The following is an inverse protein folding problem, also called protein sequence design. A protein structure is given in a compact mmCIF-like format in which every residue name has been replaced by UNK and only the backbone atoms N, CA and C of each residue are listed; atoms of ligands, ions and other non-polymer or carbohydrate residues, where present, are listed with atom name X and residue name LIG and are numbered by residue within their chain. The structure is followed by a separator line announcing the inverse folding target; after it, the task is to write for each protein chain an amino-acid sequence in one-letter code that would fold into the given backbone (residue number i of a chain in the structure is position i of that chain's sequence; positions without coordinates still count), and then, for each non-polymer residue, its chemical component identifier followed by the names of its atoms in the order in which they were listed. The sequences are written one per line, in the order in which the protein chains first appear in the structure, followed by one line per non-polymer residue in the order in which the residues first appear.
data_IF_234986348512
#
_entry.id   IF_234986348512
#
_cell.length_a   1.000
_cell.length_b   1.000
_cell.length_c   1.000
_cell.angle_alpha   90.00
_cell.angle_beta   90.00
_cell.angle_gamma   90.00
#
_symmetry.space_group_name_H-M   'P 1'
#
loop_
_entity.id
_entity.type
_entity.pdbx_description
1 polymer ?
#
# COMPACT_ATOMS: atom_id res chain seq x y z
N UNK A 1 -0.16 -8.01 -22.45
CA UNK A 1 0.00 -6.57 -21.93
C UNK A 1 1.04 -7.33 -20.88
N UNK A 2 0.38 -7.59 -19.85
CA UNK A 2 1.80 -8.01 -18.62
C UNK A 2 2.75 -8.58 -18.89
N UNK A 3 3.36 -9.71 -19.60
CA UNK A 3 4.11 -10.27 -20.54
C UNK A 3 5.18 -9.19 -20.69
N UNK A 4 4.98 -7.97 -21.00
CA UNK A 4 5.98 -6.93 -21.40
C UNK A 4 6.43 -6.18 -20.26
N UNK A 5 4.95 -5.85 -19.27
CA UNK A 5 5.88 -5.59 -18.38
C UNK A 5 6.16 -5.85 -16.94
N UNK A 6 6.47 -7.19 -16.82
CA UNK A 6 6.89 -8.76 -16.36
C UNK A 6 8.83 -8.31 -16.44
N UNK A 7 9.15 -8.23 -17.68
CA UNK A 7 10.86 -8.20 -17.34
C UNK A 7 11.00 -6.69 -17.14
N UNK A 8 9.95 -5.45 -17.23
CA UNK A 8 10.75 -3.87 -16.54
C UNK A 8 10.43 -4.22 -15.30
N UNK A 9 9.46 -4.59 -14.53
CA UNK A 9 9.38 -4.46 -13.00
C UNK A 9 10.18 -5.75 -12.46
N UNK A 10 10.65 -6.54 -12.65
CA UNK A 10 11.46 -7.32 -12.64
C UNK A 10 13.19 -6.61 -12.19
N UNK A 11 13.45 -6.06 -13.45
CA UNK A 11 14.77 -5.12 -13.23
C UNK A 11 14.86 -4.13 -12.32
N UNK A 12 13.43 -3.53 -12.23
CA UNK A 12 13.22 -2.15 -11.27
C UNK A 12 13.41 -3.03 -9.65
N UNK A 13 12.90 -4.08 -9.61
CA UNK A 13 13.04 -4.66 -8.10
C UNK A 13 14.14 -5.16 -7.74
N UNK A 14 15.21 -5.63 -8.94
CA UNK A 14 16.55 -6.10 -8.89
C UNK A 14 17.33 -5.00 -7.97
N UNK A 15 17.24 -3.57 -8.74
CA UNK A 15 17.82 -2.55 -8.42
C UNK A 15 17.40 -1.96 -7.18
N UNK A 16 16.19 -2.31 -6.40
CA UNK A 16 15.67 -1.67 -5.22
C UNK A 16 16.29 -2.76 -3.98
N UNK A 17 16.09 -4.06 -4.25
CA UNK A 17 16.99 -5.59 -3.19
C UNK A 17 18.35 -5.14 -3.25
N UNK A 18 18.88 -4.43 -4.37
CA UNK A 18 21.14 -3.96 -4.49
C UNK A 18 20.79 -3.07 -3.49
N UNK A 19 20.68 -1.88 -3.47
CA UNK A 19 19.94 -0.91 -2.97
C UNK A 19 19.69 -0.62 -1.65
N UNK A 20 19.02 -1.76 -1.02
CA UNK A 20 18.32 -2.27 0.18
C UNK A 20 19.33 -3.88 0.91
N UNK A 21 20.52 -3.86 0.65
CA UNK A 21 21.19 -5.20 1.01
C UNK A 21 20.63 -5.48 2.12
N UNK A 22 20.34 -6.28 2.90
CA UNK A 22 20.30 -6.85 4.27
C UNK A 22 19.05 -5.99 4.57
N UNK A 23 18.39 -5.45 4.04
CA UNK A 23 17.00 -4.29 5.17
C UNK A 23 16.01 -4.76 4.08
N UNK A 24 14.86 -4.77 5.11
CA UNK A 24 13.38 -5.11 4.81
C UNK A 24 12.85 -4.27 3.58
N UNK A 25 12.23 -4.82 2.17
CA UNK A 25 12.08 -3.82 1.50
C UNK A 25 10.38 -4.49 1.16
N UNK A 26 9.24 -3.90 1.76
CA UNK A 26 7.92 -3.74 1.48
C UNK A 26 7.57 -3.30 0.09
N UNK A 27 7.22 -4.15 -0.50
CA UNK A 27 6.40 -3.87 -1.95
C UNK A 27 4.62 -3.43 -1.91
N UNK A 28 3.84 -2.71 -2.12
CA UNK A 28 2.72 -2.53 -2.58
C UNK A 28 2.32 -3.04 -3.92
N UNK A 29 1.48 -3.97 -3.68
CA UNK A 29 0.68 -4.22 -5.57
C UNK A 29 -0.08 -2.82 -5.90
N UNK A 30 -0.36 -2.81 -7.10
CA UNK A 30 -0.86 -1.90 -7.69
C UNK A 30 -1.80 -1.81 -7.09
N UNK A 31 -1.96 -0.51 -6.73
CA UNK A 31 -3.09 0.29 -5.80
C UNK A 31 -4.03 1.04 -7.02
N UNK A 32 -3.59 1.90 -7.89
CA UNK A 32 -4.70 2.85 -8.83
C UNK A 32 -5.46 2.10 -9.67
N UNK A 33 -6.75 2.71 -9.90
CA UNK A 33 -7.92 2.36 -10.72
C UNK A 33 -7.48 2.20 -12.42
N UNK A 34 -7.84 1.74 -13.21
CA UNK A 34 -7.37 1.60 -14.84
C UNK A 34 -7.46 2.84 -15.51
N UNK A 35 -8.65 3.43 -15.13
CA UNK A 35 -8.58 5.02 -15.78
C UNK A 35 -7.45 5.74 -15.45
N UNK A 36 -6.79 6.19 -14.52
CA UNK A 36 -5.43 6.94 -14.23
C UNK A 36 -4.55 6.58 -15.48
N UNK A 37 -4.49 5.06 -15.90
CA UNK A 37 -3.46 5.00 -17.04
C UNK A 37 -4.19 5.18 -18.38
N UNK A 38 -5.43 5.70 -18.86
CA UNK A 38 -6.04 6.25 -19.77
C UNK A 38 -6.03 7.52 -20.57
N UNK A 39 -5.24 7.67 -21.49
CA UNK A 39 -5.78 9.33 -22.12
C UNK A 39 -6.71 10.23 -21.48
N UNK A 40 -6.55 11.07 -20.92
CA UNK A 40 -7.81 12.83 -20.55
C UNK A 40 -8.60 12.86 -22.29
N UNK A 41 -7.92 12.75 -22.92
CA UNK A 41 -8.86 12.83 -24.32
C UNK A 41 -7.87 13.72 -25.31
N UNK A 42 -8.20 14.02 -26.17
CA UNK A 42 -7.22 14.89 -27.59
C UNK A 42 -6.62 13.91 -28.21
N UNK A 43 -5.58 14.38 -28.49
CA UNK A 43 -4.18 13.68 -29.45
C UNK A 43 -4.36 12.50 -28.59
N UNK A 44 -3.65 12.35 -26.96
CA UNK A 44 -3.00 11.17 -26.62
C UNK A 44 -3.68 9.68 -26.78
N UNK A 45 -4.83 10.03 -27.08
CA UNK A 45 -6.30 8.99 -27.11
C UNK A 45 -6.31 8.63 -28.85
N UNK A 46 -5.93 9.54 -29.63
CA UNK A 46 -5.54 9.12 -31.27
C UNK A 46 -3.95 8.36 -31.16
N UNK A 47 -3.15 9.09 -30.41
CA UNK A 47 -1.94 8.09 -30.50
C UNK A 47 -2.62 6.71 -30.13
N UNK A 48 -2.72 6.45 -28.49
CA UNK A 48 -3.15 5.39 -27.66
C UNK A 48 -4.21 4.20 -29.35
N UNK A 49 -5.16 5.21 -29.91
CA UNK A 49 -5.88 4.24 -30.60
C UNK A 49 -5.17 3.35 -31.72
N UNK A 50 -3.75 3.98 -32.34
CA UNK A 50 -2.81 3.76 -33.10
C UNK A 50 -1.76 2.53 -32.87
N UNK A 51 -1.50 3.15 -31.88
CA UNK A 51 -0.59 1.98 -30.67
C UNK A 51 -1.57 0.65 -30.13
N UNK A 52 -2.21 0.87 -30.26
CA UNK A 52 -3.02 -0.20 -29.98
C UNK A 52 -4.14 -0.85 -30.97
N UNK A 53 -4.06 -1.08 -32.05
CA UNK A 53 -4.69 -0.89 -33.61
C UNK A 53 -6.04 -1.40 -33.27
N UNK A 54 -6.40 0.18 -32.75
CA UNK A 54 -7.94 -0.04 -32.29
C UNK A 54 -8.93 1.38 -32.96
N UNK A 55 -10.17 0.88 -33.31
CA UNK A 55 -10.57 2.12 -33.93
C UNK A 55 -10.98 3.05 -32.65
N UNK A 56 -11.01 4.34 -32.76
CA UNK A 56 -10.95 5.10 -31.57
C UNK A 56 -12.30 5.70 -30.76
N UNK A 57 -13.48 4.88 -31.73
CA UNK A 57 -14.55 4.54 -31.19
C UNK A 57 -14.84 3.38 -30.11
N UNK A 58 -13.92 2.57 -30.47
CA UNK A 58 -14.00 1.33 -29.47
C UNK A 58 -12.81 1.65 -28.12
N UNK A 59 -12.14 2.81 -28.12
CA UNK A 59 -11.04 3.05 -27.30
C UNK A 59 -12.31 3.86 -26.31
N UNK A 60 -12.96 4.92 -26.57
CA UNK A 60 -13.48 6.09 -26.59
C UNK A 60 -14.58 5.43 -25.12
N UNK A 61 -15.26 4.05 -25.91
CA UNK A 61 -16.07 3.47 -24.89
C UNK A 61 -15.74 2.32 -23.86
N UNK A 62 -14.49 2.11 -23.88
CA UNK A 62 -13.56 1.45 -22.88
C UNK A 62 -13.18 2.25 -22.16
N UNK A 63 -12.77 3.75 -22.27
CA UNK A 63 -12.31 4.69 -21.36
C UNK A 63 -13.65 5.09 -20.42
N UNK A 64 -14.84 5.39 -21.54
CA UNK A 64 -16.01 6.21 -20.52
C UNK A 64 -16.64 4.56 -19.37
N UNK A 65 -16.01 3.54 -20.01
CA UNK A 65 -17.01 2.05 -19.27
C UNK A 65 -15.72 2.43 -17.96
N UNK A 66 -14.48 2.34 -17.81
CA UNK A 66 -13.67 2.57 -16.65
C UNK A 66 -13.65 4.02 -16.08
N UNK A 67 -14.62 4.95 -16.43
CA UNK A 67 -14.85 6.10 -15.56
C UNK A 67 -15.59 5.91 -14.24
N UNK A 68 -15.00 6.39 -13.39
CA UNK A 68 -15.49 6.26 -12.06
C UNK A 68 -16.38 7.65 -11.41
N UNK A 69 -17.25 7.66 -10.54
CA UNK A 69 -17.91 8.82 -10.30
C UNK A 69 -16.89 8.98 -8.83
N UNK A 70 -16.36 8.44 -7.92
CA UNK A 70 -15.37 8.37 -7.47
C UNK A 70 -14.38 7.40 -7.21
N UNK A 71 -13.52 7.76 -8.03
CA UNK A 71 -12.30 7.25 -7.90
C UNK A 71 -11.34 6.31 -6.96
N UNK A 72 -11.25 7.48 -5.97
CA UNK A 72 -10.63 6.60 -4.81
C UNK A 72 -11.69 5.33 -3.58
N UNK A 73 -12.65 5.03 -4.55
CA UNK A 73 -13.45 3.76 -3.50
C UNK A 73 -13.99 3.34 -4.66
N UNK A 74 -12.86 3.40 -5.79
CA UNK A 74 -13.74 2.69 -7.07
C UNK A 74 -12.97 0.88 -6.99
N UNK A 75 -13.16 0.93 -8.24
CA UNK A 75 -12.42 -0.71 -8.64
C UNK A 75 -10.67 -0.67 -8.31
N UNK A 76 -10.00 -0.17 -7.81
CA UNK A 76 -8.70 -0.54 -7.27
C UNK A 76 -8.19 -1.70 -6.43
N UNK A 77 -6.53 -1.30 -6.03
CA UNK A 77 -6.37 -2.40 -5.32
C UNK A 77 -6.73 -3.89 -5.32
N UNK A 78 -6.74 -4.25 -3.84
CA UNK A 78 -7.11 -5.66 -4.14
C UNK A 78 -8.29 -5.80 -4.72
N UNK A 79 -9.57 -5.17 -5.00
CA UNK A 79 -10.61 -5.96 -5.95
C UNK A 79 -10.04 -5.77 -7.23
N UNK A 80 -9.10 -5.10 -7.71
CA UNK A 80 -8.79 -5.17 -9.00
C UNK A 80 -8.18 -6.07 -9.39
N UNK A 81 -7.44 -6.51 -8.07
CA UNK A 81 -6.10 -7.93 -8.24
C UNK A 81 -7.11 -9.47 -7.95
N UNK A 82 -8.41 -9.00 -7.77
CA UNK A 82 -9.52 -10.21 -7.35
C UNK A 82 -10.32 -10.32 -8.65
N UNK A 83 -10.73 -9.26 -9.32
CA UNK A 83 -11.22 -9.24 -10.50
C UNK A 83 -10.49 -9.92 -11.50
N UNK A 84 -8.83 -8.95 -11.93
CA UNK A 84 -7.90 -9.87 -12.64
C UNK A 84 -6.90 -10.37 -11.79
N UNK A 85 -6.83 -11.54 -11.55
CA UNK A 85 -5.80 -12.25 -10.58
C UNK A 85 -3.97 -12.12 -11.58
N UNK A 86 -4.31 -12.31 -12.93
CA UNK A 86 -2.99 -12.02 -13.58
C UNK A 86 -2.12 -10.98 -13.71
N UNK A 87 -2.78 -9.81 -12.79
CA UNK A 87 -1.89 -8.61 -12.16
C UNK A 87 -1.25 -9.37 -11.11
N UNK A 88 -1.84 -9.27 -9.93
CA UNK A 88 -1.62 -9.99 -8.57
C UNK A 88 -0.04 -10.90 -8.86
N UNK A 89 -0.82 -12.21 -10.12
CA UNK A 89 0.33 -12.86 -10.22
C UNK A 89 1.54 -12.39 -11.19
N UNK A 90 1.72 -11.60 -12.44
CA UNK A 90 2.79 -11.08 -12.82
C UNK A 90 3.31 -10.11 -11.65
N UNK A 91 3.29 -9.36 -10.51
CA UNK A 91 3.73 -8.26 -9.90
C UNK A 91 4.12 -9.71 -9.10
N UNK A 92 3.81 -10.72 -8.42
CA UNK A 92 4.27 -11.62 -7.45
C UNK A 92 5.36 -12.08 -8.13
N UNK A 93 5.46 -12.32 -9.26
CA UNK A 93 6.06 -13.51 -9.94
C UNK A 93 7.58 -12.37 -10.09
N UNK A 94 7.70 -11.06 -10.91
CA UNK A 94 8.10 -10.21 -10.69
C UNK A 94 9.07 -9.84 -9.81
N UNK A 95 8.42 -9.48 -8.20
CA UNK A 95 9.34 -9.44 -6.95
C UNK A 95 10.12 -11.12 -6.42
N UNK A 96 9.25 -11.92 -7.10
CA UNK A 96 9.83 -13.21 -6.00
C UNK A 96 11.24 -13.61 -7.37
N UNK A 97 11.00 -13.45 -8.75
CA UNK A 97 12.16 -13.77 -9.79
C UNK A 97 12.94 -12.71 -9.23
N UNK A 98 13.07 -11.37 -8.95
CA UNK A 98 13.90 -10.27 -8.98
C UNK A 98 14.72 -10.69 -7.54
N UNK A 99 14.28 -11.20 -6.39
CA UNK A 99 14.20 -11.37 -5.17
C UNK A 99 15.42 -12.45 -5.00
N UNK A 100 15.57 -13.80 -6.28
CA UNK A 100 16.19 -14.87 -6.39
C UNK A 100 17.10 -14.67 -7.40
N UNK A 101 17.47 -13.29 -8.40
CA UNK A 101 18.22 -13.34 -9.05
C UNK A 101 19.46 -12.25 -8.01
N UNK A 102 18.39 -11.52 -7.02
CA UNK A 102 19.64 -10.59 -6.64
C UNK A 102 20.62 -11.47 -5.42
N UNK A 103 19.50 -12.76 -4.78
CA UNK A 103 20.28 -13.78 -3.75
C UNK A 103 21.16 -14.03 -4.43
N UNK A 104 20.94 -14.81 -5.69
CA UNK A 104 21.89 -15.43 -6.40
C UNK A 104 23.66 -14.25 -6.60
N UNK A 105 23.71 -13.18 -6.82
CA UNK A 105 24.60 -12.22 -6.53
C UNK A 105 25.16 -12.02 -5.56
N UNK A 106 24.86 -12.57 -4.27
CA UNK A 106 25.27 -12.37 -3.37
C UNK A 106 24.00 -11.26 -2.01
N UNK A 107 23.52 -10.81 -2.62
CA UNK A 107 22.72 -9.83 -2.25
C UNK A 107 21.73 -10.66 -0.92
N UNK A 108 21.14 -9.93 -0.02
CA UNK A 108 20.80 -10.47 1.01
C UNK A 108 19.43 -10.13 1.11
N UNK A 109 18.20 -10.45 0.40
CA UNK A 109 17.40 -10.20 0.29
C UNK A 109 15.85 -10.61 1.28
N UNK A 110 15.31 -9.37 2.20
CA UNK A 110 13.85 -9.94 3.11
C UNK A 110 12.71 -9.11 1.95
N UNK A 111 12.11 -10.10 0.95
CA UNK A 111 10.90 -9.13 0.47
C UNK A 111 9.54 -9.21 1.06
N UNK A 112 8.93 -8.25 1.07
CA UNK A 112 7.35 -8.04 2.02
C UNK A 112 6.36 -7.89 0.96
N UNK A 113 5.64 -8.60 0.51
CA UNK A 113 4.53 -8.34 -0.04
C UNK A 113 3.17 -7.62 0.12
N UNK A 114 2.74 -6.38 -0.06
CA UNK A 114 1.70 -5.87 0.72
C UNK A 114 0.41 -5.83 -0.34
N UNK A 115 -0.78 -6.13 0.40
CA UNK A 115 -2.15 -5.79 -0.58
C UNK A 115 -2.47 -4.57 0.15
N UNK A 116 -3.04 -3.91 -0.81
CA UNK A 116 -3.70 -2.69 -0.81
C UNK A 116 -5.05 -2.57 -0.27
N UNK A 117 -6.14 -2.27 -0.08
CA UNK A 117 -7.19 -2.01 -0.06
C UNK A 117 -8.07 -3.07 0.46
N UNK A 118 -7.35 -3.67 1.18
CA UNK A 118 -8.11 -4.67 1.92
C UNK A 118 -9.06 -4.05 2.82
N UNK A 119 -10.51 -5.09 3.58
CA UNK A 119 -11.72 -4.48 3.89
C UNK A 119 -12.19 -6.02 4.76
N UNK A 120 -12.15 -6.77 4.12
CA UNK A 120 -12.23 -8.52 4.86
C UNK A 120 -11.01 -9.29 4.74
N UNK A 121 -11.03 -9.93 5.43
CA UNK A 121 -10.57 -11.25 5.43
C UNK A 121 -10.04 -11.97 4.44
N UNK A 122 -11.41 -12.24 3.88
CA UNK A 122 -11.34 -13.00 2.39
C UNK A 122 -10.74 -12.17 1.18
N UNK A 123 -11.24 -10.85 1.62
CA UNK A 123 -10.16 -10.07 0.03
C UNK A 123 -8.76 -10.70 0.04
N UNK A 124 -8.05 -10.67 1.21
CA UNK A 124 -6.82 -10.68 1.74
C UNK A 124 -6.38 -12.00 1.13
N UNK A 125 -7.59 -12.97 1.84
CA UNK A 125 -6.68 -14.62 1.97
C UNK A 125 -6.87 -14.73 0.40
N UNK A 126 -7.90 -14.51 -0.46
CA UNK A 126 -7.91 -14.21 -2.21
C UNK A 126 -6.99 -14.38 -2.92
N UNK A 127 -5.81 -12.85 -2.78
CA UNK A 127 -4.96 -12.19 -3.30
C UNK A 127 -3.40 -12.89 -2.23
N UNK A 128 -3.77 -13.68 -1.11
CA UNK A 128 -2.57 -14.77 -0.40
C UNK A 128 -2.76 -15.51 -0.86
N UNK A 129 -3.72 -16.41 -1.34
CA UNK A 129 -3.36 -17.65 -2.11
C UNK A 129 -2.80 -17.12 -3.44
N UNK A 130 -3.44 -16.38 -4.29
CA UNK A 130 -2.80 -16.12 -5.60
C UNK A 130 -1.13 -15.48 -5.69
N UNK A 131 -0.28 -15.36 -4.53
CA UNK A 131 1.04 -14.52 -4.32
C UNK A 131 1.80 -16.45 -3.87
N UNK A 132 0.83 -16.65 -3.07
CA UNK A 132 1.68 -18.19 -2.71
C UNK A 132 2.15 -19.46 -3.57
N UNK A 133 0.80 -19.28 -4.52
CA UNK A 133 0.77 -20.21 -5.99
C UNK A 133 1.87 -19.89 -6.58
N UNK A 134 1.74 -18.55 -7.00
CA UNK A 134 3.27 -17.98 -7.93
C UNK A 134 4.49 -18.43 -7.28
N UNK A 135 4.45 -17.99 -6.01
CA UNK A 135 6.06 -18.14 -5.02
C UNK A 135 6.13 -20.03 -5.06
N UNK A 136 5.73 -20.20 -5.64
CA UNK A 136 5.43 -21.95 -4.75
C UNK A 136 6.36 -22.17 -6.39
N UNK A 137 5.59 -21.82 -7.94
CA UNK A 137 6.12 -21.95 -8.93
C UNK A 137 7.59 -21.11 -9.14
N UNK A 138 7.50 -20.31 -8.70
CA UNK A 138 8.72 -19.42 -9.26
C UNK A 138 10.05 -20.16 -8.56
N UNK A 139 9.97 -20.36 -7.08
CA UNK A 139 11.04 -21.06 -6.24
C UNK A 139 11.24 -22.40 -6.93
N UNK A 140 10.10 -22.87 -7.08
CA UNK A 140 10.34 -24.50 -7.60
C UNK A 140 10.83 -24.45 -8.76
N UNK A 141 10.63 -23.62 -9.57
CA UNK A 141 10.93 -23.55 -11.01
C UNK A 141 12.62 -23.31 -11.04
N UNK A 142 12.81 -22.38 -10.18
CA UNK A 142 14.13 -21.89 -10.13
C UNK A 142 15.04 -22.54 -9.20
N UNK A 143 14.46 -23.51 -8.33
CA UNK A 143 15.57 -24.25 -7.34
C UNK A 143 15.38 -24.01 -6.10
N UNK A 144 15.56 -22.80 -5.84
CA UNK A 144 15.59 -21.86 -4.67
C UNK A 144 14.73 -21.93 -3.41
N UNK A 145 14.59 -21.24 -2.35
CA UNK A 145 13.94 -20.93 -1.26
C UNK A 145 14.19 -19.75 -1.20
N UNK A 146 13.34 -18.80 -0.64
CA UNK A 146 13.63 -17.46 0.04
C UNK A 146 12.34 -17.15 1.20
N UNK A 147 12.18 -16.87 2.06
CA UNK A 147 11.61 -16.33 3.21
C UNK A 147 11.48 -14.59 2.71
N UNK A 148 9.76 -14.46 2.47
CA UNK A 148 9.22 -13.39 2.49
C UNK A 148 7.69 -13.57 3.21
N UNK A 149 7.21 -12.16 3.55
CA UNK A 149 6.07 -11.81 4.37
C UNK A 149 5.04 -11.06 3.32
N UNK A 150 3.41 -12.14 3.50
CA UNK A 150 2.60 -11.24 3.11
C UNK A 150 2.04 -10.39 4.28
N UNK A 151 1.32 -9.19 4.14
CA UNK A 151 0.66 -8.57 4.72
C UNK A 151 -0.32 -7.53 3.87
N UNK A 152 -0.90 -6.60 4.85
CA UNK A 152 -1.96 -5.63 4.07
C UNK A 152 -1.96 -4.59 4.65
N UNK A 153 -2.17 -3.76 3.90
CA UNK A 153 -3.02 -2.32 4.36
C UNK A 153 -3.76 -1.86 5.34
N UNK A 154 -3.45 -1.66 6.06
CA UNK A 154 -5.05 -1.50 7.10
C UNK A 154 -5.27 0.33 6.79
N UNK A 155 -5.54 0.24 5.91
CA UNK A 155 -6.36 2.00 5.26
C UNK A 155 -8.01 2.18 5.58
N UNK A 156 -8.66 0.98 5.58
CA UNK A 156 -10.00 1.04 5.46
C UNK A 156 -10.42 0.97 7.02
N UNK A 157 -11.90 1.74 7.69
CA UNK A 157 -12.29 1.34 8.97
C UNK A 157 -13.02 0.20 9.15
N UNK A 158 -13.34 -0.61 8.19
CA UNK A 158 -13.68 -1.76 8.56
C UNK A 158 -12.49 -3.22 8.51
N UNK A 159 -11.00 -2.46 7.77
CA UNK A 159 -9.80 -3.10 8.07
C UNK A 159 -9.76 -3.28 9.50
N UNK A 160 -9.44 -2.26 9.86
CA UNK A 160 -9.41 -1.16 11.26
C UNK A 160 -10.12 -2.53 12.40
N UNK A 161 -11.44 -2.01 12.28
CA UNK A 161 -12.74 -2.93 13.12
C UNK A 161 -12.50 -4.61 13.12
N UNK A 162 -12.14 -4.97 11.82
CA UNK A 162 -11.92 -6.17 11.75
C UNK A 162 -10.48 -6.91 11.72
N UNK A 163 -9.54 -6.27 12.50
CA UNK A 163 -8.30 -6.76 12.57
C UNK A 163 -7.66 -8.16 12.93
N UNK A 164 -8.56 -8.26 13.86
CA UNK A 164 -8.00 -9.33 14.43
C UNK A 164 -8.51 -10.88 13.70
N UNK A 165 -9.36 -10.94 12.60
CA UNK A 165 -9.57 -11.62 11.47
C UNK A 165 -8.49 -11.85 10.70
N UNK A 166 -8.31 -10.50 10.32
CA UNK A 166 -7.25 -10.48 8.99
C UNK A 166 -5.51 -10.70 9.88
N UNK A 167 -5.54 -10.40 10.76
CA UNK A 167 -3.99 -11.13 11.65
C UNK A 167 -4.04 -12.33 11.68
N UNK A 168 -5.15 -13.38 11.68
CA UNK A 168 -4.77 -14.47 11.49
C UNK A 168 -3.84 -15.24 10.01
N UNK A 169 -4.39 -14.40 8.95
CA UNK A 169 -3.85 -14.91 7.93
C UNK A 169 -2.20 -13.76 7.35
N UNK A 170 -2.13 -12.39 7.99
CA UNK A 170 -1.12 -11.38 7.48
C UNK A 170 -0.34 -11.84 8.31
N UNK A 171 0.59 -11.71 7.80
CA UNK A 171 2.48 -11.59 8.94
C UNK A 171 2.44 -10.12 9.25
N UNK A 172 2.02 -8.74 8.52
CA UNK A 172 2.41 -7.70 8.83
C UNK A 172 1.28 -6.99 8.76
N UNK A 173 0.76 -5.71 9.24
CA UNK A 173 0.16 -4.73 9.30
C UNK A 173 0.75 -3.09 8.53
N UNK A 174 0.52 -2.60 7.98
CA UNK A 174 1.26 -1.11 7.62
C UNK A 174 0.16 0.08 7.45
N UNK A 175 -0.49 0.46 7.92
CA UNK A 175 -1.61 2.22 7.93
C UNK A 175 -1.28 2.67 7.14
N UNK A 176 -2.39 2.52 6.15
CA UNK A 176 -1.96 4.26 4.89
C UNK A 176 -2.78 5.01 5.66
N UNK A 177 -2.63 5.46 6.56
CA UNK A 177 -3.51 6.52 7.08
C UNK A 177 -4.37 7.98 5.86
N UNK A 178 -3.23 8.08 5.18
CA UNK A 178 -3.91 8.91 4.06
C UNK A 178 -5.03 8.53 3.80
N UNK A 179 -5.27 7.60 3.52
CA UNK A 179 -6.88 6.41 3.08
C UNK A 179 -7.55 6.38 4.26
N UNK A 180 -6.84 5.79 5.16
CA UNK A 180 -7.99 5.66 6.70
C UNK A 180 -8.33 6.86 6.88
N UNK A 181 -7.48 8.30 6.72
CA UNK A 181 -8.13 9.67 7.33
C UNK A 181 -9.58 9.63 5.75
N UNK A 182 -9.06 9.71 4.98
CA UNK A 182 -10.08 9.94 4.02
C UNK A 182 -11.57 9.13 4.15
N UNK A 183 -11.42 8.06 4.41
CA UNK A 183 -12.67 7.17 4.75
C UNK A 183 -13.19 7.34 6.49
N UNK A 184 -12.34 7.60 7.37
CA UNK A 184 -13.00 8.01 8.51
C UNK A 184 -13.77 9.20 8.81
N UNK A 185 -13.22 10.16 8.27
CA UNK A 185 -13.19 11.91 8.00
C UNK A 185 -14.33 12.16 6.91
N UNK A 186 -14.60 10.93 6.14
CA UNK A 186 -15.45 11.51 4.74
C UNK A 186 -15.08 12.77 4.26
N UNK A 187 -13.41 12.54 3.88
CA UNK A 187 -13.04 13.87 3.29
C UNK A 187 -12.25 13.08 2.08
N UNK A 188 -12.25 13.78 0.77
CA UNK A 188 -11.70 13.57 -0.45
C UNK A 188 -10.36 14.41 -0.32
N UNK A 189 -9.05 14.57 -0.30
CA UNK A 189 -7.84 14.67 -0.51
C UNK A 189 -7.56 15.81 -1.32
N UNK A 190 -8.08 15.20 -2.60
CA UNK A 190 -8.12 16.19 -3.59
C UNK A 190 -9.26 17.42 -3.73
N UNK A 191 -10.32 17.65 -2.97
CA UNK A 191 -11.33 18.36 -2.44
C UNK A 191 -11.28 19.21 -0.94
N UNK A 192 -10.59 18.88 0.06
CA UNK A 192 -10.59 19.21 0.87
C UNK A 192 -9.41 20.57 1.14
N UNK A 193 -8.91 21.07 0.60
CA UNK A 193 -8.22 22.38 0.71
C UNK A 193 -9.29 23.35 0.71
N UNK A 194 -10.33 23.16 -0.39
CA UNK A 194 -11.47 24.09 -0.52
C UNK A 194 -11.77 24.32 0.85
N UNK A 195 -12.07 23.39 1.62
CA UNK A 195 -12.36 24.22 3.15
C UNK A 195 -11.73 23.40 4.36
N UNK A 196 -10.46 23.14 4.67
CA UNK A 196 -9.99 22.93 5.27
C UNK A 196 -9.38 24.06 5.76
N UNK A 197 -8.65 24.97 5.28
CA UNK A 197 -8.40 26.55 5.45
C UNK A 197 -9.68 26.78 6.97
N UNK A 198 -10.55 26.89 5.93
CA UNK A 198 -11.77 27.73 6.82
C UNK A 198 -12.13 26.94 8.48
N UNK A 199 -11.88 25.42 8.48
CA UNK A 199 -11.99 24.74 9.61
C UNK A 199 -10.73 24.82 10.67
N UNK A 200 -9.85 25.27 10.47
CA UNK A 200 -8.78 25.79 10.82
C UNK A 200 -8.50 27.03 11.55
N UNK A 201 -8.98 28.19 10.85
CA UNK A 201 -8.89 29.35 11.05
C UNK A 201 -10.11 29.46 11.97
N UNK A 202 -11.14 28.82 12.35
CA UNK A 202 -12.46 28.45 12.98
C UNK A 202 -12.00 27.71 14.35
N UNK A 203 -11.19 27.09 14.65
CA UNK A 203 -11.13 25.97 15.53
C UNK A 203 -12.03 24.84 15.54
N UNK A 204 -12.24 24.73 14.58
CA UNK A 204 -13.39 23.45 14.38
C UNK A 204 -12.44 22.12 14.76
N UNK A 205 -10.95 22.50 13.58
CA UNK A 205 -9.85 21.50 13.52
C UNK A 205 -8.84 22.19 14.30
N UNK A 206 -8.26 21.41 14.88
CA UNK A 206 -6.89 21.89 15.57
C UNK A 206 -5.77 21.84 14.21
N UNK A 207 -5.49 20.83 13.79
CA UNK A 207 -4.59 20.79 12.61
C UNK A 207 -4.92 20.06 10.96
N UNK A 208 -4.64 20.31 9.84
CA UNK A 208 -4.87 19.61 8.86
C UNK A 208 -4.69 18.11 9.10
N UNK A 209 -5.54 17.33 8.99
CA UNK A 209 -5.50 15.80 9.32
C UNK A 209 -4.92 14.67 8.22
N UNK A 210 -4.41 15.31 7.24
CA UNK A 210 -3.67 14.79 6.28
C UNK A 210 -2.17 15.35 6.90
N UNK A 211 -1.73 16.07 7.59
CA UNK A 211 -0.48 16.21 7.91
C UNK A 211 -0.23 15.67 9.34
N UNK A 212 -1.34 15.99 10.14
CA UNK A 212 -1.01 15.61 11.73
C UNK A 212 -2.04 14.79 11.93
N UNK A 213 -1.90 13.20 12.12
CA UNK A 213 -2.80 12.15 12.33
C UNK A 213 -3.85 12.70 13.71
N UNK A 214 -4.92 12.37 12.94
CA UNK A 214 -6.28 12.74 13.92
C UNK A 214 -6.21 11.94 14.97
N UNK A 215 -5.73 11.80 16.29
CA UNK A 215 -6.01 10.85 17.42
C UNK A 215 -6.77 10.87 17.82
N UNK A 216 -8.00 11.35 18.06
CA UNK A 216 -9.07 11.06 18.42
C UNK A 216 -10.40 9.85 17.56
N UNK A 217 -9.93 9.93 16.71
CA UNK A 217 -11.21 9.79 15.29
C UNK A 217 -10.18 8.45 14.73
N UNK A 218 -9.02 8.71 13.94
CA UNK A 218 -8.07 7.84 12.94
C UNK A 218 -7.48 7.06 13.98
N UNK A 219 -6.69 7.59 14.83
CA UNK A 219 -6.03 7.25 16.14
C UNK A 219 -6.40 6.08 16.05
N UNK A 220 -7.52 6.04 16.75
CA UNK A 220 -8.93 5.20 17.53
C UNK A 220 -8.81 3.58 16.68
N UNK A 221 -8.60 4.32 15.57
CA UNK A 221 -9.27 3.19 14.65
C UNK A 221 -7.58 2.08 14.32
N UNK A 222 -6.66 2.87 14.31
CA UNK A 222 -5.35 2.91 14.55
C UNK A 222 -4.88 1.89 15.56
N UNK A 223 -5.28 2.16 17.35
CA UNK A 223 -5.46 1.59 18.40
C UNK A 223 -5.79 0.18 18.11
N UNK A 224 -7.32 0.02 17.73
CA UNK A 224 -7.96 -1.08 17.76
C UNK A 224 -7.28 -2.08 16.52
N UNK A 225 -6.67 -1.84 15.87
CA UNK A 225 -6.25 -2.75 15.10
C UNK A 225 -4.93 -3.34 15.46
N UNK A 226 -4.03 -2.37 16.31
CA UNK A 226 -2.71 -2.83 17.06
C UNK A 226 -2.87 -3.74 18.20
N UNK A 227 -4.49 -3.71 18.83
CA UNK A 227 -4.63 -4.40 19.95
C UNK A 227 -5.25 -5.38 19.06
N UNK A 228 -5.73 -5.22 18.29
CA UNK A 228 -6.50 -7.00 17.65
C UNK A 228 -5.47 -7.41 16.58
N UNK A 229 -4.35 -6.89 16.08
CA UNK A 229 -3.34 -7.96 15.41
C UNK A 229 -2.60 -8.56 16.65
N UNK A 230 -2.27 -7.67 17.82
CA UNK A 230 -1.39 -8.49 18.65
C UNK A 230 -2.02 -8.96 19.42
N UNK A 231 -3.19 -9.30 19.72
CA UNK A 231 -4.08 -10.18 20.34
C UNK A 231 -3.83 -11.59 20.09
N UNK A 232 -4.41 -11.33 17.94
CA UNK A 232 -4.20 -12.98 17.14
C UNK A 232 -2.63 -13.04 16.83
N UNK A 233 -1.82 -12.76 16.91
CA UNK A 233 -0.65 -12.70 16.25
C UNK A 233 -0.02 -11.90 17.17
N UNK A 234 0.84 -12.45 17.99
CA UNK A 234 1.48 -11.20 19.01
C UNK A 234 2.82 -10.84 18.66
N UNK A 235 3.53 -11.49 17.48
CA UNK A 235 4.96 -11.20 16.93
C UNK A 235 4.31 -10.39 15.22
N UNK A 236 3.08 -9.83 15.30
CA UNK A 236 2.74 -9.43 14.18
C UNK A 236 3.65 -7.86 13.87
N UNK A 237 4.11 -7.69 12.91
CA UNK A 237 5.22 -6.46 12.74
C UNK A 237 3.87 -5.56 11.79
N UNK A 238 3.91 -4.31 12.99
CA UNK A 238 2.83 -3.56 12.45
C UNK A 238 3.51 -1.93 12.67
N UNK A 239 3.54 -1.54 11.21
CA UNK A 239 3.89 -0.03 11.06
C UNK A 239 3.09 0.96 9.95
N UNK A 240 3.55 2.51 9.91
CA UNK A 240 2.63 3.38 9.51
C UNK A 240 3.09 3.92 8.44
N UNK A 241 2.94 4.06 7.09
CA UNK A 241 3.20 4.96 6.23
C UNK A 241 2.36 6.09 5.53
N UNK A 242 2.97 7.02 4.68
CA UNK A 242 2.35 7.98 4.56
C UNK A 242 3.19 9.42 5.14
N UNK A 243 2.37 10.87 4.77
CA UNK A 243 2.69 11.97 5.37
C UNK A 243 3.05 11.82 6.88
N UNK A 244 1.63 11.55 7.55
CA UNK A 244 1.71 11.06 9.00
C UNK A 244 3.22 10.11 9.43
N UNK A 245 3.88 9.37 8.93
CA UNK A 245 5.19 8.83 9.58
C UNK A 245 6.22 9.87 9.56
N UNK A 246 6.07 10.02 9.16
CA UNK A 246 7.18 11.69 9.09
C UNK A 246 7.19 12.83 10.15
N UNK A 247 5.74 13.11 10.52
CA UNK A 247 5.22 14.20 11.45
C UNK A 247 5.44 13.79 13.18
N UNK A 248 6.03 14.66 13.76
CA UNK A 248 6.53 14.20 15.01
C UNK A 248 5.63 13.89 15.97
N UNK A 249 4.32 14.14 15.98
CA UNK A 249 3.27 14.44 16.76
C UNK A 249 2.69 12.96 16.68
N UNK A 250 2.21 12.51 15.29
CA UNK A 250 1.93 11.45 14.43
C UNK A 250 3.02 10.45 15.11
N UNK A 251 4.12 10.32 15.03
CA UNK A 251 5.37 9.42 15.76
C UNK A 251 5.60 9.17 17.25
N UNK A 252 5.30 10.45 17.82
CA UNK A 252 4.80 9.87 19.28
C UNK A 252 3.58 9.53 19.67
N UNK A 253 2.46 9.29 18.71
CA UNK A 253 1.43 8.73 19.29
C UNK A 253 2.18 7.30 18.65
N UNK A 254 2.36 6.79 17.48
CA UNK A 254 2.63 5.47 16.87
C UNK A 254 3.45 4.74 17.90
N UNK A 255 4.72 5.44 18.29
CA UNK A 255 5.18 5.32 19.49
C UNK A 255 4.36 5.07 20.67
N UNK A 256 3.28 5.62 21.09
CA UNK A 256 2.74 4.97 22.80
C UNK A 256 1.68 3.68 21.93
N UNK A 257 0.89 4.10 20.44
CA UNK A 257 0.00 2.50 20.30
C UNK A 257 1.65 1.31 20.06
N UNK A 258 2.59 1.75 20.46
CA UNK A 258 3.61 0.32 20.18
C UNK A 258 3.76 -0.07 19.10
N UNK A 259 3.38 1.11 17.92
CA UNK A 259 4.11 0.59 16.65
C UNK A 259 5.35 -0.08 16.30
N UNK A 260 5.72 -0.78 15.25
CA UNK A 260 7.28 -1.25 15.55
C UNK A 260 8.50 -0.81 14.06
N UNK A 261 7.48 0.26 13.40
CA UNK A 261 8.02 1.29 12.87
C UNK A 261 7.06 2.33 12.12
N UNK A 262 7.67 3.28 11.76
CA UNK A 262 6.71 4.36 10.92
C UNK A 262 7.99 4.49 9.55
N UNK A 263 7.54 4.65 8.21
CA UNK A 263 7.98 4.89 6.85
C UNK A 263 7.65 6.35 6.39
N UNK A 264 8.21 7.02 6.30
CA UNK A 264 8.52 8.39 5.28
C UNK A 264 9.37 8.90 4.12
N UNK A 265 8.79 9.82 3.89
CA UNK A 265 10.13 9.96 2.18
C UNK A 265 11.19 10.03 2.57
N UNK A 266 12.38 9.91 1.61
CA UNK A 266 13.58 9.75 2.11
C UNK A 266 14.17 11.02 3.11
N UNK A 267 13.91 12.24 2.46
CA UNK A 267 14.36 13.48 3.04
C UNK A 267 13.50 14.18 4.68
N UNK A 268 12.66 13.17 4.68
CA UNK A 268 11.81 12.92 6.29
C UNK A 268 12.50 12.19 7.51
N UNK A 269 13.06 10.99 6.80
CA UNK A 269 13.98 10.21 7.51
C UNK A 269 14.45 10.86 8.61
N UNK A 270 15.70 11.79 9.24
CA UNK A 270 16.62 12.47 9.77
C UNK A 270 15.23 13.00 10.71
N UNK A 271 14.09 13.32 10.81
CA UNK A 271 13.26 13.94 11.16
C UNK A 271 12.26 13.14 11.96
N UNK A 272 12.13 11.63 11.42
CA UNK A 272 11.30 11.08 11.76
C UNK A 272 12.02 9.59 12.88
N UNK A 273 13.12 9.69 12.37
CA UNK A 273 14.73 9.74 13.84
C UNK A 273 14.10 10.45 14.51
N UNK A 274 15.16 11.50 15.19
CA UNK A 274 14.51 12.34 15.89
C UNK A 274 13.51 12.96 16.79
N UNK A 275 12.20 12.38 16.17
CA UNK A 275 11.05 12.44 16.75
C UNK A 275 10.73 11.09 17.34
N UNK A 276 11.04 9.48 16.81
CA UNK A 276 10.86 8.55 17.35
C UNK A 276 11.90 8.52 18.67
N UNK A 277 13.44 9.13 18.95
CA UNK A 277 14.12 9.25 19.78
C UNK A 277 13.17 10.24 21.26
N UNK A 278 12.70 10.91 20.88
CA UNK A 278 12.41 11.51 21.86
C UNK A 278 11.10 10.96 22.05
N UNK A 279 10.38 10.24 21.14
CA UNK A 279 9.06 9.62 21.76
C UNK A 279 9.39 8.87 22.89
N UNK A 280 10.39 8.04 22.89
CA UNK A 280 11.20 7.22 23.26
C UNK A 280 11.87 7.48 24.46
N UNK A 281 12.08 8.67 24.41
CA UNK A 281 12.90 9.58 26.08
C UNK A 281 11.50 9.86 26.96
N UNK A 282 10.01 10.40 26.53
CA UNK A 282 9.02 10.86 26.74
C UNK A 282 8.64 10.18 27.80
N UNK A 283 8.77 8.49 27.57
CA UNK A 283 7.92 7.29 27.47
C UNK A 283 8.25 6.83 28.77
#
# INVERSE_FOLDING_TARGET
ALNKLLPMQRADFEGIFEAMDGLPVTIRLLDPPLHEFLPHGGEETKLLARTLDMARADLNRIIESLRETNPMLGHRGCRLGISYPEITEMQGRAILEAAVRAMRRGIVVKPEIMIPLVSTVKEFDNQRAVIEDVADRVLGGMGEKISYLIGTMIELPRAALTAAQIAQSAEFFSFGTNDLTQTTMGLSRDDAGRFLPSYIDRGILADDPFQVLDTEGVGRLVGIAVEDGRRVRPNIKLGICGEHGGEPRSISFCHKLGLDYVSCSPFRIPIARLAAAHAALDA
#
